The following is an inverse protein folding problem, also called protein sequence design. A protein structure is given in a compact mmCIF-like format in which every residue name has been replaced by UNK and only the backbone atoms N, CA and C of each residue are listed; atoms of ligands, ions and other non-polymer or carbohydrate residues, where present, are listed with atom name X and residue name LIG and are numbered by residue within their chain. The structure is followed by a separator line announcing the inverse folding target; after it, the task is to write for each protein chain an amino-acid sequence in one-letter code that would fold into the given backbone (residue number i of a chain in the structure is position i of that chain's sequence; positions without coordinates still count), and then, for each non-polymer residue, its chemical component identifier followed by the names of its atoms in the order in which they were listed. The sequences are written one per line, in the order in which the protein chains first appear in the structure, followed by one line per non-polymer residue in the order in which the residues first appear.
data_IF_089944794543
#
_entry.id   IF_089944794543
#
_cell.length_a   1.000
_cell.length_b   1.000
_cell.length_c   1.000
_cell.angle_alpha   90.00
_cell.angle_beta   90.00
_cell.angle_gamma   90.00
#
_symmetry.space_group_name_H-M   'P 1'
#
loop_
_entity.id
_entity.type
_entity.pdbx_description
1 polymer ?
#
# COMPACT_ATOMS: atom_id res chain seq x y z
N UNK A 1 -8.71 35.21 6.74
CA UNK A 1 -8.25 34.62 7.47
C UNK A 1 -6.92 34.81 7.82
N UNK A 2 -6.45 34.96 9.28
CA UNK A 2 -5.02 34.95 8.99
C UNK A 2 -4.40 33.99 9.28
N UNK A 3 -3.40 33.61 8.59
CA UNK A 3 -2.06 32.34 8.28
C UNK A 3 -1.27 32.88 9.43
N UNK A 4 -0.53 31.78 10.35
CA UNK A 4 0.18 31.66 11.54
C UNK A 4 1.47 32.49 10.68
N UNK A 5 2.02 32.47 9.39
CA UNK A 5 2.54 33.32 9.10
C UNK A 5 2.87 34.40 9.12
N UNK A 6 1.55 35.09 8.76
CA UNK A 6 1.18 36.74 8.75
C UNK A 6 1.55 37.46 10.19
N UNK A 7 0.72 36.47 11.29
CA UNK A 7 1.01 37.00 12.50
C UNK A 7 2.86 36.97 13.06
N UNK A 8 3.54 36.09 12.49
CA UNK A 8 4.95 36.11 12.95
C UNK A 8 5.52 37.29 12.36
N UNK A 9 4.84 37.67 10.78
CA UNK A 9 5.16 38.84 10.25
C UNK A 9 4.98 39.86 11.01
N UNK A 10 3.68 39.77 11.36
CA UNK A 10 3.18 41.22 12.04
C UNK A 10 4.33 41.40 13.35
N UNK A 11 4.30 40.43 13.88
CA UNK A 11 5.44 40.64 15.15
C UNK A 11 6.85 41.00 15.08
N UNK A 12 7.35 40.33 13.81
CA UNK A 12 8.83 40.71 13.13
C UNK A 12 8.74 42.11 13.15
N UNK A 13 7.36 43.05 12.38
CA UNK A 13 7.44 43.86 11.70
C UNK A 13 7.44 44.91 13.21
N UNK A 14 6.86 44.80 14.06
CA UNK A 14 6.33 45.58 15.36
C UNK A 14 7.78 45.27 16.47
N UNK A 15 8.95 44.87 16.23
CA UNK A 15 9.97 44.17 17.09
C UNK A 15 9.21 43.53 17.81
N UNK A 16 8.45 42.72 18.53
CA UNK A 16 8.57 42.21 19.33
C UNK A 16 9.10 40.90 19.72
N UNK A 17 10.17 41.10 19.54
CA UNK A 17 11.23 39.91 20.09
C UNK A 17 11.15 38.78 20.77
N UNK A 18 10.41 39.37 22.03
CA UNK A 18 9.70 38.01 23.01
C UNK A 18 8.71 37.44 22.84
N UNK A 19 8.29 37.53 21.99
CA UNK A 19 7.10 36.92 21.25
C UNK A 19 7.09 36.04 20.41
N UNK A 20 8.41 36.68 19.49
CA UNK A 20 8.81 35.75 18.55
C UNK A 20 9.19 34.54 19.05
N UNK A 21 10.00 34.74 20.31
CA UNK A 21 11.24 33.61 21.14
C UNK A 21 10.08 32.63 21.81
N UNK A 22 9.00 33.39 22.11
CA UNK A 22 7.82 32.46 22.64
C UNK A 22 7.55 31.29 21.58
N UNK A 23 7.26 32.08 20.42
CA UNK A 23 6.75 31.25 19.13
C UNK A 23 7.45 30.17 18.85
N UNK A 24 8.53 30.12 19.11
CA UNK A 24 9.67 28.64 18.54
C UNK A 24 10.20 28.08 19.60
N UNK A 25 9.71 28.48 20.74
CA UNK A 25 9.92 27.62 22.53
C UNK A 25 8.47 26.91 22.27
N UNK A 26 7.45 27.30 21.93
CA UNK A 26 6.06 26.35 21.50
C UNK A 26 6.45 25.61 20.31
N UNK A 27 6.33 25.87 19.46
CA UNK A 27 7.03 25.28 18.19
C UNK A 27 8.04 24.11 18.00
N UNK A 28 9.16 24.51 19.01
CA UNK A 28 10.18 23.26 19.85
C UNK A 28 9.07 21.96 20.25
N UNK A 29 8.16 22.35 21.13
CA UNK A 29 7.69 21.11 22.14
C UNK A 29 6.46 21.17 21.24
N UNK A 30 5.43 21.47 20.23
CA UNK A 30 4.73 20.85 19.47
C UNK A 30 5.82 20.04 18.19
N UNK A 31 6.67 20.46 17.96
CA UNK A 31 7.64 19.31 17.14
C UNK A 31 8.03 18.29 17.63
N UNK A 32 8.23 18.26 19.38
CA UNK A 32 8.46 17.44 20.15
C UNK A 32 6.98 15.88 20.69
N UNK A 33 6.03 16.48 20.60
CA UNK A 33 4.56 15.72 20.90
C UNK A 33 4.08 15.55 19.24
N UNK A 34 4.21 15.91 18.58
CA UNK A 34 3.82 15.71 17.14
C UNK A 34 4.07 14.30 16.25
N UNK A 35 3.54 13.16 16.67
CA UNK A 35 3.46 11.82 16.37
C UNK A 35 3.26 12.02 14.77
N UNK A 36 4.02 12.09 13.79
CA UNK A 36 3.49 11.56 12.46
C UNK A 36 3.22 10.21 12.36
N UNK A 37 2.23 9.91 12.40
CA UNK A 37 1.71 8.33 12.45
C UNK A 37 1.76 8.11 10.99
N UNK A 38 2.39 6.97 9.99
CA UNK A 38 2.32 6.52 9.23
C UNK A 38 1.31 6.69 7.99
N UNK A 39 0.72 7.00 6.79
CA UNK A 39 -0.01 7.35 6.24
C UNK A 39 -0.58 6.01 6.10
N UNK A 40 -1.82 5.65 6.50
CA UNK A 40 -2.43 4.35 6.28
C UNK A 40 -3.10 4.22 5.14
N UNK A 41 -2.70 3.68 4.06
CA UNK A 41 -3.66 3.31 2.90
C UNK A 41 -5.01 3.24 3.22
N UNK A 42 -5.61 3.53 2.87
CA UNK A 42 -7.57 3.32 2.96
C UNK A 42 -7.87 2.51 2.24
N UNK A 43 -7.75 1.32 2.68
CA UNK A 43 -8.32 -0.23 1.52
C UNK A 43 -9.85 0.39 1.31
N UNK A 44 -10.36 0.93 0.58
CA UNK A 44 -11.67 0.33 0.21
C UNK A 44 -12.06 -0.95 0.34
N UNK A 45 -13.51 -0.69 -0.24
CA UNK A 45 -14.17 -2.55 0.08
C UNK A 45 -13.56 -3.15 -0.73
N UNK A 46 -13.74 -4.89 -0.49
CA UNK A 46 -13.13 -5.41 -1.83
C UNK A 46 -14.33 -5.62 -2.76
N UNK A 47 -13.41 -5.51 -3.86
CA UNK A 47 -14.29 -5.87 -5.27
C UNK A 47 -15.13 -7.28 -5.16
N UNK A 48 -16.45 -6.95 -5.68
CA UNK A 48 -17.48 -7.85 -5.73
C UNK A 48 -17.67 -8.37 -7.07
N UNK A 49 -18.54 -9.06 -7.76
CA UNK A 49 -19.05 -8.84 -9.25
C UNK A 49 -19.87 -8.04 -8.72
N UNK A 50 -21.03 -7.85 -8.17
CA UNK A 50 -21.90 -7.01 -8.49
C UNK A 50 -21.54 -5.54 -8.05
N UNK A 51 -20.32 -5.09 -7.27
CA UNK A 51 -20.04 -3.91 -7.46
C UNK A 51 -19.49 -3.85 -9.03
N UNK A 52 -18.61 -4.38 -9.00
CA UNK A 52 -18.32 -4.06 -10.96
C UNK A 52 -19.18 -3.96 -11.81
N UNK A 53 -20.33 -4.62 -11.15
CA UNK A 53 -21.70 -4.38 -12.39
C UNK A 53 -21.92 -3.59 -12.25
N UNK A 54 -22.46 -2.67 -11.07
CA UNK A 54 -22.23 -1.14 -10.53
C UNK A 54 -21.48 -0.45 -11.39
N UNK A 55 -19.72 -0.70 -11.18
CA UNK A 55 -18.82 0.21 -11.53
C UNK A 55 -19.34 0.27 -12.85
N UNK A 56 -19.68 -0.18 -13.75
CA UNK A 56 -20.07 -0.26 -15.37
C UNK A 56 -21.14 0.59 -15.71
N UNK A 57 -22.26 0.39 -14.79
CA UNK A 57 -23.12 1.06 -15.01
C UNK A 57 -22.97 2.20 -14.66
N UNK A 58 -22.09 2.87 -13.78
CA UNK A 58 -22.26 4.14 -13.26
C UNK A 58 -21.30 4.71 -14.18
N UNK A 59 -20.23 4.33 -14.83
CA UNK A 59 -19.35 4.92 -15.76
C UNK A 59 -19.87 4.86 -16.95
N UNK A 60 -21.06 4.25 -17.31
CA UNK A 60 -21.88 4.53 -19.06
C UNK A 60 -22.96 5.14 -18.86
N UNK A 61 -23.64 5.73 -17.74
CA UNK A 61 -24.72 6.27 -17.70
C UNK A 61 -24.01 7.49 -16.89
N UNK A 62 -23.71 7.79 -16.42
CA UNK A 62 -22.73 8.83 -15.75
C UNK A 62 -21.78 9.70 -16.06
N UNK A 63 -21.42 10.60 -16.28
CA UNK A 63 -20.01 11.07 -16.73
C UNK A 63 -19.09 11.48 -15.33
N UNK A 64 -19.33 10.61 -14.40
CA UNK A 64 -18.47 10.54 -13.16
C UNK A 64 -16.64 10.00 -13.40
N UNK A 65 -16.11 10.69 -13.30
CA UNK A 65 -14.67 10.34 -12.90
C UNK A 65 -14.18 9.04 -12.36
N UNK A 66 -13.41 7.81 -12.51
CA UNK A 66 -12.91 6.27 -11.95
C UNK A 66 -12.93 7.17 -10.45
N UNK A 67 -12.29 8.32 -10.01
CA UNK A 67 -12.31 8.90 -8.72
C UNK A 67 -13.54 8.89 -8.13
N UNK A 68 -14.34 9.72 -8.31
CA UNK A 68 -15.67 9.99 -7.86
C UNK A 68 -16.53 8.71 -7.66
N UNK A 69 -16.38 7.56 -9.12
CA UNK A 69 -17.31 6.71 -8.73
C UNK A 69 -16.55 5.24 -7.69
N UNK A 70 -14.91 5.36 -7.70
CA UNK A 70 -14.18 5.03 -6.42
C UNK A 70 -14.88 5.54 -5.66
N UNK A 71 -15.04 6.52 -4.62
CA UNK A 71 -15.24 7.04 -3.65
C UNK A 71 -16.71 6.99 -3.10
N UNK A 72 -17.54 6.98 -4.11
CA UNK A 72 -19.23 6.50 -3.90
C UNK A 72 -19.20 5.33 -3.43
N UNK A 73 -18.67 4.22 -4.04
CA UNK A 73 -18.84 3.24 -4.13
C UNK A 73 -17.79 2.38 -2.91
N UNK A 74 -16.78 3.40 -2.47
CA UNK A 74 -16.17 3.01 -1.25
C UNK A 74 -15.01 1.93 -1.51
N UNK A 75 -14.62 1.98 -2.88
CA UNK A 75 -13.29 1.02 -3.72
C UNK A 75 -12.29 1.72 -3.94
N UNK A 76 -11.33 1.10 -4.11
CA UNK A 76 -10.03 1.75 -4.75
C UNK A 76 -10.18 1.93 -6.17
N UNK A 77 -9.90 3.07 -6.91
CA UNK A 77 -9.44 3.68 -8.22
C UNK A 77 -9.31 2.72 -9.03
N UNK A 78 -7.89 2.70 -9.01
CA UNK A 78 -7.08 1.27 -9.07
C UNK A 78 -8.01 0.10 -9.96
N UNK A 79 -9.24 -0.59 -9.06
CA UNK A 79 -9.86 -1.27 -9.37
C UNK A 79 -10.91 -1.09 -10.38
N UNK A 80 -11.58 0.46 -10.11
CA UNK A 80 -12.36 0.84 -10.99
C UNK A 80 -12.10 0.58 -12.62
N UNK A 81 -10.85 1.58 -12.70
CA UNK A 81 -10.18 1.37 -13.87
C UNK A 81 -10.19 0.14 -14.50
N UNK A 82 -9.48 -1.36 -13.57
CA UNK A 82 -9.61 -2.64 -14.04
C UNK A 82 -10.87 -2.98 -14.39
N UNK A 83 -11.81 -2.82 -13.95
CA UNK A 83 -13.18 -3.15 -14.16
C UNK A 83 -13.71 -2.36 -15.48
N UNK A 84 -13.40 -0.94 -15.71
CA UNK A 84 -13.69 -0.30 -16.83
C UNK A 84 -12.91 -1.25 -18.07
N UNK A 85 -11.49 -1.10 -18.02
CA UNK A 85 -10.58 -1.66 -18.88
C UNK A 85 -10.60 -3.32 -19.37
N UNK A 86 -10.26 -3.78 -18.28
CA UNK A 86 -10.40 -5.39 -18.71
C UNK A 86 -11.32 -6.37 -18.01
N UNK A 87 -12.85 -5.75 -17.66
CA UNK A 87 -13.61 -5.82 -17.48
C UNK A 87 -13.92 -7.40 -16.60
N UNK A 88 -12.76 -6.66 -15.45
CA UNK A 88 -12.59 -7.77 -13.89
C UNK A 88 -13.30 -7.60 -12.92
N UNK A 89 -13.32 -8.52 -12.55
CA UNK A 89 -15.00 -9.51 -11.48
C UNK A 89 -15.97 -9.41 -12.04
N UNK A 90 -16.29 -9.32 -13.60
CA UNK A 90 -17.81 -9.46 -13.92
C UNK A 90 -18.63 -11.11 -13.91
N UNK A 91 -17.07 -11.67 -14.10
CA UNK A 91 -17.40 -13.36 -14.75
C UNK A 91 -17.45 -14.03 -13.26
N UNK A 92 -18.63 -14.56 -12.38
CA UNK A 92 -18.31 -15.34 -11.37
C UNK A 92 -18.34 -17.12 -12.10
N UNK A 93 -17.14 -17.00 -13.10
CA UNK A 93 -16.72 -18.31 -13.85
C UNK A 93 -16.56 -19.05 -12.58
N UNK A 94 -17.30 -20.24 -12.54
CA UNK A 94 -16.81 -21.32 -11.20
C UNK A 94 -15.37 -21.94 -11.73
N UNK A 95 -14.68 -21.79 -12.79
CA UNK A 95 -13.50 -22.46 -13.04
C UNK A 95 -12.41 -21.54 -13.53
N UNK A 96 -12.69 -19.95 -12.98
CA UNK A 96 -11.79 -19.16 -13.09
C UNK A 96 -10.63 -19.93 -11.87
N UNK A 97 -9.49 -19.18 -12.06
CA UNK A 97 -8.23 -19.50 -10.76
C UNK A 97 -8.51 -18.16 -10.10
N UNK A 98 -9.07 -17.50 -10.26
CA UNK A 98 -9.15 -16.17 -8.91
C UNK A 98 -10.24 -16.48 -8.35
N UNK A 99 -11.59 -17.35 -8.65
CA UNK A 99 -12.50 -18.15 -7.69
C UNK A 99 -11.69 -19.42 -6.93
N UNK A 100 -11.32 -20.42 -7.50
CA UNK A 100 -10.94 -21.37 -6.77
C UNK A 100 -9.47 -20.77 -5.78
N UNK A 101 -8.91 -19.41 -6.04
CA UNK A 101 -7.99 -18.74 -5.04
C UNK A 101 -9.17 -18.45 -3.57
N UNK A 102 -10.35 -17.90 -4.37
CA UNK A 102 -10.79 -17.30 -3.04
C UNK A 102 -11.98 -18.42 -2.22
N UNK A 103 -12.32 -19.17 -2.86
CA UNK A 103 -13.04 -20.37 -2.28
C UNK A 103 -12.08 -21.54 -1.46
N UNK A 104 -10.53 -21.53 -1.58
CA UNK A 104 -9.48 -21.81 -1.05
C UNK A 104 -9.41 -21.49 0.08
N UNK A 105 -9.58 -19.98 0.03
CA UNK A 105 -8.84 -18.69 1.08
C UNK A 105 -10.04 -18.82 2.38
N UNK A 106 -11.70 -19.01 1.23
CA UNK A 106 -12.44 -19.13 2.57
C UNK A 106 -12.47 -20.46 3.46
N UNK A 107 -12.37 -21.60 2.43
CA UNK A 107 -12.12 -22.52 3.18
C UNK A 107 -10.95 -22.69 4.12
N UNK A 108 -10.05 -22.32 4.10
CA UNK A 108 -9.09 -22.07 4.83
C UNK A 108 -9.19 -21.58 6.20
N UNK A 109 -10.08 -20.02 5.83
CA UNK A 109 -10.36 -19.03 7.30
C UNK A 109 -11.47 -19.70 8.09
N UNK A 110 -12.37 -20.56 7.05
CA UNK A 110 -13.27 -21.16 7.67
C UNK A 110 -12.95 -22.85 8.92
N UNK A 111 -12.08 -23.29 7.90
CA UNK A 111 -11.19 -23.96 8.86
C UNK A 111 -10.53 -24.18 10.39
N UNK A 112 -10.24 -22.46 10.12
CA UNK A 112 -9.17 -21.90 11.11
C UNK A 112 -10.20 -21.29 12.01
N UNK A 113 -11.58 -20.90 12.01
CA UNK A 113 -12.55 -20.76 12.80
C UNK A 113 -13.58 -21.50 13.63
N UNK A 114 -13.64 -22.94 12.74
CA UNK A 114 -13.83 -23.72 13.52
C UNK A 114 -12.52 -24.46 14.61
N UNK A 115 -12.82 -24.19 15.72
CA UNK A 115 -11.50 -24.81 17.00
C UNK A 115 -12.36 -26.50 16.99
N UNK A 116 -11.29 -26.86 16.04
CA UNK A 116 -11.02 -28.56 16.56
C UNK A 116 -9.88 -29.43 15.58
N UNK A 117 -8.99 -28.04 15.19
CA UNK A 117 -8.28 -28.95 14.58
C UNK A 117 -6.58 -28.68 14.92
N UNK A 118 -5.50 -29.60 15.40
CA UNK A 118 -3.71 -28.52 15.76
C UNK A 118 -3.27 -28.05 14.16
N UNK A 119 -2.97 -26.59 14.44
CA UNK A 119 -2.10 -26.41 13.39
C UNK A 119 -0.88 -27.22 13.44
N UNK A 120 -0.64 -28.35 12.32
CA UNK A 120 0.81 -28.77 12.19
C UNK A 120 1.61 -27.47 12.45
N UNK A 121 2.19 -26.90 13.05
CA UNK A 121 3.27 -26.24 13.04
C UNK A 121 4.93 -27.27 12.20
N UNK A 122 4.80 -26.01 11.29
CA UNK A 122 6.06 -26.93 10.26
C UNK A 122 7.11 -27.02 11.02
N UNK A 123 7.39 -28.79 11.42
CA UNK A 123 8.27 -28.57 12.32
C UNK A 123 9.35 -28.62 10.94
N UNK A 124 10.93 -28.08 11.01
CA UNK A 124 12.05 -28.28 10.11
C UNK A 124 12.24 -29.33 10.18
N UNK A 125 11.80 -29.87 8.70
CA UNK A 125 12.68 -31.23 8.74
C UNK A 125 14.38 -31.72 8.17
N UNK A 126 15.05 -31.75 9.23
CA UNK A 126 16.23 -31.99 9.43
C UNK A 126 16.34 -33.42 8.93
N UNK A 127 17.48 -33.99 7.40
CA UNK A 127 17.39 -35.08 7.61
C UNK A 127 17.22 -36.69 7.11
N UNK A 128 17.38 -36.72 5.54
CA UNK A 128 18.19 -38.02 5.41
C UNK A 128 16.90 -38.90 4.31
N UNK A 129 17.50 -39.46 3.45
CA UNK A 129 18.39 -39.30 1.99
C UNK A 129 17.47 -40.65 0.87
N UNK A 130 17.52 -40.42 0.34
CA UNK A 130 17.67 -40.99 -1.10
C UNK A 130 18.14 -39.97 -2.52
N UNK A 131 18.37 -40.71 -3.53
CA UNK A 131 19.52 -39.61 -4.45
C UNK A 131 18.51 -39.43 -5.86
N UNK A 132 18.68 -38.46 -6.52
CA UNK A 132 18.89 -38.53 -8.03
C UNK A 132 18.88 -37.11 -8.58
N UNK A 133 19.86 -36.35 -9.20
CA UNK A 133 20.85 -35.21 -9.41
C UNK A 133 20.15 -34.17 -9.63
N UNK A 134 20.64 -32.49 -8.83
CA UNK A 134 20.33 -31.83 -9.17
C UNK A 134 21.20 -31.35 -9.95
N UNK A 135 20.97 -30.71 -11.25
CA UNK A 135 21.69 -29.49 -11.63
C UNK A 135 21.75 -28.02 -10.83
N UNK A 136 22.99 -27.71 -10.69
CA UNK A 136 23.83 -26.68 -9.50
C UNK A 136 23.03 -25.45 -10.36
N UNK A 137 21.51 -24.49 -9.65
CA UNK A 137 21.39 -23.26 -9.95
C UNK A 137 21.89 -22.80 -9.35
N UNK A 138 23.22 -21.64 -10.03
CA UNK A 138 24.00 -20.38 -9.59
C UNK A 138 23.22 -19.52 -9.73
N UNK A 139 23.57 -18.83 -8.24
CA UNK A 139 23.15 -17.68 -8.01
C UNK A 139 23.65 -16.44 -8.63
N UNK A 140 22.39 -15.80 -9.36
CA UNK A 140 22.73 -14.90 -9.89
C UNK A 140 23.49 -14.15 -9.25
N UNK A 141 24.58 -13.52 -9.08
CA UNK A 141 26.02 -12.96 -8.69
C UNK A 141 25.39 -11.52 -8.60
N UNK A 142 25.57 -10.38 -7.29
CA UNK A 142 25.35 -9.02 -7.33
C UNK A 142 26.22 -8.37 -8.32
N UNK A 143 24.83 -7.67 -9.15
CA UNK A 143 25.14 -6.34 -10.35
C UNK A 143 24.27 -5.51 -10.06
N UNK A 144 25.04 -4.53 -9.80
CA UNK A 144 24.50 -3.11 -9.84
C UNK A 144 24.97 -2.41 -8.14
N UNK A 145 25.52 -2.78 -7.25
CA UNK A 145 26.15 -1.46 -6.92
C UNK A 145 26.92 -0.94 -7.04
N UNK A 146 27.30 0.25 -7.74
CA UNK A 146 27.84 1.01 -8.33
C UNK A 146 28.57 1.73 -6.98
N UNK A 147 30.04 1.12 -6.49
CA UNK A 147 30.59 1.61 -5.35
C UNK A 147 31.05 2.86 -6.04
N UNK A 148 31.06 4.23 -4.71
CA UNK A 148 31.64 5.36 -4.70
C UNK A 148 32.85 5.53 -4.69
N UNK A 149 33.98 4.41 -5.31
CA UNK A 149 34.73 4.61 -5.41
C UNK A 149 35.35 4.33 -7.23
N UNK A 150 34.40 3.94 -7.92
CA UNK A 150 34.36 3.93 -9.28
C UNK A 150 33.82 5.41 -9.93
N UNK A 151 33.41 6.33 -9.56
CA UNK A 151 32.74 7.36 -9.89
C UNK A 151 34.18 8.59 -9.25
N UNK A 152 34.68 8.38 -8.32
CA UNK A 152 36.24 9.34 -8.30
C UNK A 152 37.35 9.11 -9.27
N UNK A 153 37.37 7.98 -10.02
CA UNK A 153 38.67 7.62 -10.53
C UNK A 153 38.16 8.14 -11.96
N UNK A 154 36.64 8.35 -12.52
CA UNK A 154 36.88 8.53 -13.50
C UNK A 154 37.47 10.20 -14.46
N UNK A 155 37.36 11.07 -12.62
CA UNK A 155 37.37 12.92 -13.10
C UNK A 155 38.45 13.11 -13.08
N UNK A 156 39.32 12.18 -13.39
CA UNK A 156 40.96 12.75 -13.46
C UNK A 156 41.41 11.93 -14.90
N UNK A 157 40.90 12.64 -15.93
CA UNK A 157 41.74 12.88 -17.39
C UNK A 157 41.28 14.22 -17.58
#
# INVERSE_FOLDING_TARGET
MATLKQFEEALRTQGMNMALAILEKMRKEEKKTRSIAPARRVSGRKMTPELARKVLELHNTTDMTQQEIAFQLGVNQGRVNEVIRRGKWLTENPNSEEAQARDKAKARMKRMKSEDTPIPRKQPVAKGVEERPKTPKTKPANSAQLSIDDFLNVSSD
#
